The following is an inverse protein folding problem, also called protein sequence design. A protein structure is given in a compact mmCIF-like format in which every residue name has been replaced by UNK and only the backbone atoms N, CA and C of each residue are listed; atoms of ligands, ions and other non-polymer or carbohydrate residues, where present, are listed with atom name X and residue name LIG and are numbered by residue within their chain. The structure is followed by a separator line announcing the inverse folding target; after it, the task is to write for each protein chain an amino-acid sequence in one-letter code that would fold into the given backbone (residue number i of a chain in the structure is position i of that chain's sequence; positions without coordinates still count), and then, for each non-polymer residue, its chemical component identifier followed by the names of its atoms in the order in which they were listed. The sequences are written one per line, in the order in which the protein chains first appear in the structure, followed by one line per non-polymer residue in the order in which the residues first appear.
data_IF_453104697044
#
_entry.id   IF_453104697044
#
_cell.length_a   1.000
_cell.length_b   1.000
_cell.length_c   1.000
_cell.angle_alpha   90.00
_cell.angle_beta   90.00
_cell.angle_gamma   90.00
#
_symmetry.space_group_name_H-M   'P 1'
#
loop_
_entity.id
_entity.type
_entity.pdbx_description
1 polymer ?
#
# COMPACT_ATOMS: atom_id res chain seq x y z
N UNK A 1 -15.98 39.99 15.94
CA UNK A 1 -15.60 41.38 15.27
C UNK A 1 -17.73 41.60 15.12
N UNK A 2 -18.13 40.82 14.64
CA UNK A 2 -19.75 40.80 14.14
C UNK A 2 -20.60 41.36 15.25
N UNK A 3 -20.49 40.34 16.51
CA UNK A 3 -21.39 40.65 17.50
C UNK A 3 -21.40 41.83 18.42
N UNK A 4 -20.27 42.69 18.39
CA UNK A 4 -20.12 44.11 18.99
C UNK A 4 -20.92 45.31 18.34
N UNK A 5 -20.92 44.95 17.12
CA UNK A 5 -21.75 46.27 16.02
C UNK A 5 -23.41 45.39 16.15
N UNK A 6 -23.55 44.08 16.38
CA UNK A 6 -24.94 44.40 16.26
C UNK A 6 -25.55 44.75 17.64
N UNK A 7 -24.94 44.61 18.98
CA UNK A 7 -25.23 45.11 19.91
C UNK A 7 -25.39 46.61 20.91
N UNK A 8 -24.71 47.46 19.63
CA UNK A 8 -24.59 48.65 19.54
C UNK A 8 -25.57 49.18 19.00
N UNK A 9 -25.97 48.40 17.70
CA UNK A 9 -26.46 49.06 16.76
C UNK A 9 -28.33 49.08 17.78
N UNK A 10 -28.67 47.80 18.19
CA UNK A 10 -29.32 47.75 19.10
C UNK A 10 -30.02 48.36 20.17
N UNK A 11 -28.71 48.90 20.92
CA UNK A 11 -28.81 50.40 21.76
C UNK A 11 -29.26 51.68 20.68
N UNK A 12 -28.49 51.79 20.24
CA UNK A 12 -29.23 53.14 19.36
C UNK A 12 -30.54 53.17 18.85
N UNK A 13 -31.21 52.00 18.32
CA UNK A 13 -32.04 52.42 17.66
C UNK A 13 -33.33 51.93 19.29
N UNK A 14 -33.05 51.04 20.32
CA UNK A 14 -33.74 51.40 21.28
C UNK A 14 -33.53 52.79 21.93
N UNK A 15 -32.44 53.98 22.05
CA UNK A 15 -32.61 55.02 22.73
C UNK A 15 -32.84 56.08 21.78
N UNK A 16 -33.41 55.72 20.61
CA UNK A 16 -33.84 56.32 19.66
C UNK A 16 -35.40 56.16 19.59
N UNK A 17 -35.62 55.48 19.50
CA UNK A 17 -37.00 54.66 20.15
C UNK A 17 -37.34 55.91 21.67
N UNK A 18 -36.91 56.18 22.27
CA UNK A 18 -37.08 56.43 23.65
C UNK A 18 -36.92 58.11 23.80
N UNK A 19 -36.45 58.08 22.59
CA UNK A 19 -36.25 60.00 22.48
C UNK A 19 -37.15 60.44 21.74
N UNK A 20 -37.82 59.35 20.74
CA UNK A 20 -38.69 59.93 20.09
C UNK A 20 -40.11 59.60 20.21
N UNK A 21 -40.75 58.74 21.21
CA UNK A 21 -41.88 58.85 22.28
C UNK A 21 -42.07 60.01 22.85
N UNK A 22 -41.03 61.02 23.50
CA UNK A 22 -40.72 61.97 24.57
C UNK A 22 -41.03 62.83 23.49
N UNK A 23 -41.11 63.55 22.49
CA UNK A 23 -40.75 64.40 21.91
C UNK A 23 -41.70 64.62 20.24
N UNK A 24 -42.28 63.80 19.92
CA UNK A 24 -43.30 63.75 19.10
C UNK A 24 -43.40 62.81 18.18
N UNK A 25 -44.36 61.75 18.81
CA UNK A 25 -45.19 60.77 18.53
C UNK A 25 -45.58 60.43 17.15
N UNK A 26 -45.67 61.08 16.00
CA UNK A 26 -46.95 60.60 14.87
C UNK A 26 -45.50 61.03 13.73
N UNK A 27 -44.55 61.54 13.93
CA UNK A 27 -43.73 61.56 12.41
C UNK A 27 -42.56 60.30 12.70
N UNK A 28 -42.14 60.16 13.37
CA UNK A 28 -41.08 59.19 13.58
C UNK A 28 -41.54 57.53 12.87
N UNK A 29 -42.96 57.45 13.91
CA UNK A 29 -43.71 56.57 13.00
C UNK A 29 -43.92 55.68 11.18
N UNK A 30 -43.77 57.12 10.47
CA UNK A 30 -44.10 57.27 9.50
C UNK A 30 -42.21 56.71 8.85
N UNK A 31 -41.35 57.18 9.33
CA UNK A 31 -40.02 57.23 8.93
C UNK A 31 -38.99 55.66 9.25
N UNK A 32 -39.45 54.87 10.44
CA UNK A 32 -39.14 54.04 11.35
C UNK A 32 -38.96 52.59 10.44
N UNK A 33 -40.52 52.27 9.32
CA UNK A 33 -40.65 50.86 8.56
C UNK A 33 -39.24 51.27 7.61
N UNK A 34 -39.18 52.19 6.76
CA UNK A 34 -38.59 52.67 5.51
C UNK A 34 -37.20 52.60 6.16
N UNK A 35 -36.75 53.00 7.08
CA UNK A 35 -35.28 52.97 7.76
C UNK A 35 -34.64 51.55 7.99
N UNK A 36 -36.02 51.09 8.57
CA UNK A 36 -35.52 49.89 9.16
C UNK A 36 -35.17 48.61 8.14
N UNK A 37 -36.07 49.07 6.96
CA UNK A 37 -36.21 47.96 6.11
C UNK A 37 -35.24 48.22 4.92
N UNK A 38 -34.68 49.40 4.61
CA UNK A 38 -33.53 49.88 3.93
C UNK A 38 -31.97 49.27 4.84
N UNK A 39 -32.10 49.64 6.17
CA UNK A 39 -30.42 48.78 6.73
C UNK A 39 -30.75 47.23 6.86
N UNK A 40 -32.13 47.25 7.27
CA UNK A 40 -32.20 45.04 7.15
C UNK A 40 -31.91 44.98 5.88
N UNK A 41 -32.15 45.47 4.62
CA UNK A 41 -31.59 44.69 3.09
C UNK A 41 -30.38 44.80 3.18
N UNK A 42 -29.74 46.16 3.17
CA UNK A 42 -28.19 46.57 2.52
C UNK A 42 -27.37 45.51 3.84
N UNK A 43 -27.60 45.45 5.15
CA UNK A 43 -27.15 44.75 5.62
C UNK A 43 -26.92 43.44 5.51
N UNK A 44 -28.49 42.46 5.78
CA UNK A 44 -28.68 41.41 5.25
C UNK A 44 -28.11 40.79 3.79
N UNK A 45 -27.90 42.00 2.63
CA UNK A 45 -27.31 41.78 1.43
C UNK A 45 -26.28 41.57 1.62
N UNK A 46 -25.47 42.56 1.96
CA UNK A 46 -23.90 42.31 2.26
C UNK A 46 -23.22 41.40 2.98
N UNK A 47 -24.33 40.80 3.97
CA UNK A 47 -23.85 39.62 4.83
C UNK A 47 -23.76 38.40 3.74
N UNK A 48 -24.94 38.29 3.39
CA UNK A 48 -25.47 37.26 2.42
C UNK A 48 -24.47 36.97 1.35
N UNK A 49 -23.95 37.87 0.28
CA UNK A 49 -22.91 38.25 -0.79
C UNK A 49 -21.83 37.99 0.13
N UNK A 50 -21.25 38.26 1.22
CA UNK A 50 -19.85 37.82 1.64
C UNK A 50 -20.18 36.28 2.06
N UNK A 51 -20.84 35.67 2.62
CA UNK A 51 -21.09 34.10 2.96
C UNK A 51 -21.18 33.56 2.17
N UNK A 52 -21.44 34.34 0.35
CA UNK A 52 -22.03 33.37 -0.60
C UNK A 52 -20.72 33.36 -1.44
N UNK A 53 -19.69 34.29 -1.58
CA UNK A 53 -18.34 34.30 -1.72
C UNK A 53 -17.66 33.60 -0.91
N UNK A 54 -17.47 33.29 0.32
CA UNK A 54 -16.79 32.95 1.19
C UNK A 54 -16.84 31.77 0.94
N UNK A 55 -18.49 31.04 0.84
CA UNK A 55 -18.67 29.73 0.71
C UNK A 55 -17.88 28.84 -0.70
N UNK A 56 -18.22 29.86 -1.83
CA UNK A 56 -17.28 29.92 -3.21
C UNK A 56 -16.08 29.94 -3.00
N UNK A 57 -15.38 30.68 -2.55
CA UNK A 57 -14.19 30.83 -2.43
C UNK A 57 -13.52 29.80 -1.60
N UNK A 58 -14.03 29.05 -0.65
CA UNK A 58 -13.61 27.67 0.14
C UNK A 58 -13.98 26.71 -0.45
N UNK A 59 -15.20 26.20 -1.56
CA UNK A 59 -14.76 25.28 -2.15
C UNK A 59 -14.42 25.14 -3.33
N UNK A 60 -13.89 26.22 -4.02
CA UNK A 60 -12.76 26.37 -4.75
C UNK A 60 -11.16 26.18 -4.15
N UNK A 61 -11.07 25.81 -2.90
CA UNK A 61 -9.92 25.80 -2.20
C UNK A 61 -10.08 24.59 -2.05
N UNK A 62 -10.90 24.05 -1.71
CA UNK A 62 -11.13 22.36 -1.29
C UNK A 62 -10.61 21.78 -2.50
N UNK A 63 -11.34 21.82 -4.03
CA UNK A 63 -11.08 21.27 -5.08
C UNK A 63 -9.79 21.32 -5.49
N UNK A 64 -9.23 22.16 -5.45
CA UNK A 64 -7.66 22.26 -6.33
C UNK A 64 -6.75 21.30 -5.27
N UNK A 65 -7.04 21.57 -3.73
CA UNK A 65 -6.11 20.68 -2.70
C UNK A 65 -6.73 19.25 -3.28
N UNK A 66 -8.30 18.53 -3.17
CA UNK A 66 -8.01 17.66 -3.64
C UNK A 66 -7.53 17.26 -4.79
N UNK A 67 -7.30 17.92 -5.69
CA UNK A 67 -6.99 18.24 -7.72
C UNK A 67 -5.52 17.75 -7.45
N UNK A 68 -4.82 18.63 -6.45
CA UNK A 68 -2.87 18.80 -5.95
C UNK A 68 -2.90 17.48 -5.05
N UNK A 69 -3.57 16.96 -4.24
CA UNK A 69 -3.65 15.80 -3.56
C UNK A 69 -3.75 14.10 -4.98
N UNK A 70 -4.73 14.47 -5.50
CA UNK A 70 -4.87 13.46 -6.53
C UNK A 70 -3.52 13.06 -7.58
N UNK A 71 -3.01 14.79 -7.76
CA UNK A 71 -1.64 14.68 -8.62
C UNK A 71 -0.21 13.80 -7.58
N UNK A 72 -0.10 14.49 -6.28
CA UNK A 72 0.90 14.14 -5.50
C UNK A 72 0.95 12.66 -5.46
N UNK A 73 -0.67 11.81 -5.75
CA UNK A 73 -0.96 10.17 -5.81
C UNK A 73 -0.17 10.20 -6.93
N UNK A 74 -0.82 10.45 -7.85
CA UNK A 74 0.01 10.10 -9.69
C UNK A 74 0.94 10.10 -9.30
N UNK A 75 2.39 11.32 -8.98
CA UNK A 75 3.32 11.36 -9.20
C UNK A 75 3.92 10.69 -8.24
N UNK A 76 3.74 10.11 -7.02
CA UNK A 76 4.00 8.79 -5.93
C UNK A 76 3.94 7.46 -6.94
N UNK A 77 2.79 7.23 -7.56
CA UNK A 77 2.66 6.01 -8.19
C UNK A 77 3.69 5.95 -9.19
N UNK A 78 3.82 6.98 -10.05
CA UNK A 78 4.73 6.67 -11.59
C UNK A 78 6.64 7.05 -10.91
N UNK A 79 6.42 7.55 -9.70
CA UNK A 79 7.80 7.40 -8.94
C UNK A 79 8.22 5.86 -8.17
N UNK A 80 7.33 5.36 -8.09
CA UNK A 80 7.29 4.22 -7.33
C UNK A 80 7.14 2.83 -8.55
N UNK A 81 6.75 3.56 -9.66
CA UNK A 81 6.76 2.37 -10.98
C UNK A 81 8.53 2.58 -11.63
N UNK A 82 9.07 3.75 -11.60
CA UNK A 82 10.33 4.16 -11.82
C UNK A 82 11.14 3.24 -11.06
N UNK A 83 11.14 3.00 -10.04
CA UNK A 83 11.93 2.70 -8.86
C UNK A 83 11.76 1.28 -9.09
N UNK A 84 10.67 0.86 -9.65
CA UNK A 84 10.78 -0.42 -9.57
C UNK A 84 11.48 -1.19 -10.85
N UNK A 85 11.76 -0.11 -11.95
CA UNK A 85 11.88 -0.31 -13.16
C UNK A 85 13.96 -0.53 -12.80
N UNK A 86 14.40 0.60 -12.05
CA UNK A 86 15.93 1.02 -11.25
C UNK A 86 15.76 -0.21 -10.48
N UNK A 87 14.97 -1.12 -9.79
CA UNK A 87 15.32 -1.88 -9.12
C UNK A 87 15.95 -3.47 -9.85
N UNK A 88 14.65 -3.46 -10.85
CA UNK A 88 15.10 -4.44 -11.74
C UNK A 88 16.35 -4.31 -12.43
N UNK A 89 16.48 -3.48 -13.05
CA UNK A 89 17.98 -3.46 -13.78
C UNK A 89 19.19 -3.63 -12.46
N UNK A 90 19.11 -3.42 -11.11
CA UNK A 90 20.28 -3.24 -10.37
C UNK A 90 20.52 -4.97 -9.74
N UNK A 91 19.16 -5.77 -10.02
CA UNK A 91 19.04 -7.01 -9.67
C UNK A 91 20.51 -7.86 -10.40
N UNK A 92 20.44 -7.52 -11.43
CA UNK A 92 22.24 -8.33 -12.02
C UNK A 92 23.13 -8.13 -10.95
N UNK A 93 23.26 -7.29 -11.06
CA UNK A 93 24.58 -6.09 -9.99
C UNK A 93 24.29 -7.16 -8.75
N UNK A 94 23.33 -6.89 -8.09
CA UNK A 94 22.90 -7.78 -6.83
C UNK A 94 23.06 -8.94 -6.76
N UNK A 95 23.01 -9.76 -7.71
CA UNK A 95 23.23 -10.94 -8.05
C UNK A 95 24.82 -11.52 -8.10
N UNK A 96 25.53 -10.85 -8.78
CA UNK A 96 26.73 -10.95 -9.11
C UNK A 96 27.22 -10.80 -7.66
N UNK A 97 27.28 -9.60 -6.87
CA UNK A 97 27.87 -9.40 -5.39
C UNK A 97 27.42 -10.33 -4.28
N UNK A 98 26.54 -11.11 -4.63
CA UNK A 98 25.93 -12.03 -3.70
C UNK A 98 26.94 -13.26 -4.34
N UNK A 99 27.19 -13.21 -5.83
CA UNK A 99 27.47 -14.54 -6.16
C UNK A 99 29.01 -14.35 -5.51
N UNK A 100 29.79 -13.41 -5.77
CA UNK A 100 31.71 -13.49 -5.04
C UNK A 100 31.17 -13.36 -3.63
N UNK A 101 30.08 -12.94 -3.10
CA UNK A 101 30.29 -13.31 -1.73
C UNK A 101 29.99 -14.41 -0.99
N UNK A 102 29.08 -14.76 -1.70
CA UNK A 102 29.20 -16.68 -2.02
C UNK A 102 30.30 -17.38 -1.85
N UNK A 103 31.17 -17.28 -2.82
CA UNK A 103 32.55 -17.82 -2.82
C UNK A 103 33.69 -18.01 -1.42
N UNK A 104 33.27 -16.83 -0.50
CA UNK A 104 33.98 -16.92 0.54
C UNK A 104 33.41 -18.31 1.62
N UNK A 105 31.55 -18.46 1.17
CA UNK A 105 31.45 -19.71 2.10
C UNK A 105 31.57 -20.75 1.87
N UNK A 106 32.14 -21.20 0.29
CA UNK A 106 32.63 -22.02 -0.02
C UNK A 106 33.73 -22.99 0.36
N UNK A 107 34.54 -22.27 1.14
CA UNK A 107 35.67 -22.49 2.15
C UNK A 107 35.32 -23.10 4.02
N UNK A 108 34.26 -22.90 4.25
CA UNK A 108 33.79 -22.49 5.00
C UNK A 108 32.61 -24.48 5.43
N UNK A 109 32.28 -24.58 4.13
CA UNK A 109 31.32 -26.20 3.79
C UNK A 109 32.31 -26.95 3.50
N UNK A 110 33.97 -26.75 3.21
CA UNK A 110 34.45 -27.99 3.58
C UNK A 110 34.35 -28.82 4.68
N UNK A 111 33.58 -28.55 6.24
CA UNK A 111 33.89 -29.60 6.96
C UNK A 111 32.86 -30.48 6.86
N UNK A 112 32.72 -31.88 6.53
CA UNK A 112 32.22 -32.47 6.49
C UNK A 112 30.87 -32.66 7.57
N UNK A 113 31.08 -32.04 8.65
CA UNK A 113 29.97 -31.98 9.76
C UNK A 113 28.77 -31.39 9.63
N UNK A 114 29.21 -30.38 9.42
CA UNK A 114 28.66 -28.88 9.36
C UNK A 114 28.14 -28.30 8.20
N UNK A 115 27.90 -29.35 7.14
CA UNK A 115 27.68 -28.73 5.82
C UNK A 115 26.19 -28.34 5.88
N UNK A 116 25.54 -29.10 6.11
CA UNK A 116 23.71 -29.02 6.37
C UNK A 116 23.31 -27.86 6.74
N UNK A 117 23.93 -27.54 8.09
CA UNK A 117 23.48 -25.99 9.02
C UNK A 117 23.96 -24.78 8.34
N UNK A 118 25.50 -25.02 7.39
CA UNK A 118 25.55 -24.19 7.36
C UNK A 118 25.46 -23.55 5.76
N UNK A 119 24.01 -24.52 4.68
CA UNK A 119 23.72 -25.00 4.05
C UNK A 119 22.31 -23.86 4.32
N UNK A 120 21.46 -24.44 5.31
CA UNK A 120 20.54 -24.33 6.18
C UNK A 120 20.64 -22.59 5.93
N UNK A 121 21.82 -21.86 7.23
CA UNK A 121 22.62 -20.58 6.97
C UNK A 121 22.56 -19.39 6.32
N UNK A 122 23.16 -20.24 5.00
CA UNK A 122 23.12 -19.59 3.79
C UNK A 122 21.93 -19.29 3.07
N UNK A 123 21.08 -19.89 3.51
CA UNK A 123 19.67 -19.42 2.70
C UNK A 123 18.98 -18.71 3.45
N UNK A 124 19.18 -18.98 4.67
CA UNK A 124 18.48 -17.74 5.66
C UNK A 124 18.80 -16.26 5.58
N UNK A 125 20.56 -16.28 5.12
CA UNK A 125 20.85 -14.80 4.97
C UNK A 125 20.46 -14.32 4.01
N UNK A 126 20.33 -14.90 3.01
CA UNK A 126 19.73 -15.00 1.12
C UNK A 126 18.64 -14.21 1.34
N UNK A 127 17.46 -15.13 2.09
CA UNK A 127 16.29 -14.22 2.25
C UNK A 127 16.02 -12.94 3.02
N UNK A 128 17.16 -13.23 3.78
CA UNK A 128 17.08 -11.67 4.59
C UNK A 128 17.91 -10.52 3.94
N UNK A 129 18.73 -11.33 3.22
CA UNK A 129 18.94 -10.13 2.42
C UNK A 129 18.15 -9.97 1.08
N UNK A 130 17.83 -10.24 0.93
CA UNK A 130 16.46 -10.40 -0.46
C UNK A 130 15.55 -9.20 0.07
N UNK A 131 15.07 -9.13 1.36
CA UNK A 131 14.25 -8.43 2.13
C UNK A 131 13.36 -9.63 2.56
N UNK A 132 13.24 -10.35 2.97
CA UNK A 132 12.44 -11.56 3.43
C UNK A 132 12.22 -10.58 5.17
N UNK A 133 11.67 -11.32 5.70
CA UNK A 133 11.02 -11.24 7.42
C UNK A 133 10.67 -12.65 7.87
N UNK A 134 11.22 -13.38 8.71
CA UNK A 134 10.89 -14.69 9.48
C UNK A 134 9.52 -14.14 9.97
N UNK A 135 8.60 -15.24 9.98
CA UNK A 135 7.29 -14.73 10.54
C UNK A 135 5.94 -14.43 9.97
N UNK A 136 6.59 -13.24 8.81
CA UNK A 136 5.94 -12.83 8.26
C UNK A 136 5.98 -13.07 6.62
N UNK A 137 6.54 -13.32 6.11
CA UNK A 137 6.92 -13.75 4.46
C UNK A 137 7.63 -14.95 4.03
N UNK A 138 8.60 -15.83 5.54
CA UNK A 138 9.10 -16.81 5.53
C UNK A 138 9.04 -17.35 6.65
N UNK A 139 9.27 -18.69 7.20
CA UNK A 139 9.22 -19.79 7.72
C UNK A 139 10.24 -20.62 7.59
N UNK A 140 10.91 -20.88 8.64
CA UNK A 140 11.99 -22.02 8.80
C UNK A 140 11.13 -23.47 9.65
N UNK A 141 11.75 -24.41 9.05
CA UNK A 141 11.63 -25.96 9.48
C UNK A 141 10.51 -25.82 10.53
N UNK A 142 9.32 -25.21 10.04
CA UNK A 142 8.29 -26.06 10.50
C UNK A 142 7.63 -27.31 10.55
N UNK A 143 7.56 -27.87 11.43
CA UNK A 143 7.67 -29.92 11.49
C UNK A 143 6.39 -29.89 11.47
N UNK A 144 5.92 -30.22 10.16
CA UNK A 144 4.59 -30.80 9.95
C UNK A 144 4.31 -32.59 10.01
N UNK A 145 3.77 -32.97 10.96
CA UNK A 145 3.33 -34.06 10.92
C UNK A 145 2.03 -34.66 9.89
N UNK A 146 2.37 -36.12 9.49
CA UNK A 146 1.32 -36.48 9.08
C UNK A 146 1.35 -38.10 9.01
N UNK A 147 0.34 -38.49 8.72
CA UNK A 147 0.21 -40.25 8.72
C UNK A 147 1.06 -40.57 8.02
N UNK A 148 1.64 -40.58 7.18
CA UNK A 148 2.96 -40.97 6.56
C UNK A 148 4.27 -40.92 6.64
N UNK A 149 4.14 -39.89 7.24
CA UNK A 149 5.99 -39.70 7.99
C UNK A 149 6.22 -38.09 8.31
N UNK A 150 6.65 -37.68 9.36
CA UNK A 150 7.57 -36.60 9.26
C UNK A 150 8.27 -35.75 7.76
N UNK A 151 7.21 -35.02 7.00
CA UNK A 151 8.40 -34.43 6.04
C UNK A 151 8.48 -32.65 6.73
N UNK A 152 9.73 -32.20 7.17
CA UNK A 152 10.45 -31.04 7.13
C UNK A 152 11.15 -30.44 5.82
N UNK A 153 10.32 -29.64 5.25
CA UNK A 153 11.03 -28.62 4.24
C UNK A 153 11.88 -27.81 5.70
N UNK A 154 13.09 -27.07 4.46
CA UNK A 154 14.38 -26.07 5.12
C UNK A 154 13.55 -24.91 5.38
N UNK A 155 12.69 -24.47 4.54
CA UNK A 155 12.34 -23.25 4.18
C UNK A 155 10.83 -23.01 3.82
N UNK A 156 9.83 -22.26 4.20
CA UNK A 156 8.56 -21.89 3.48
C UNK A 156 8.50 -20.55 2.88
N UNK A 157 8.37 -20.21 1.53
CA UNK A 157 8.43 -18.82 1.70
C UNK A 157 6.71 -18.67 1.41
N UNK A 158 6.09 -17.51 1.65
CA UNK A 158 5.14 -17.09 1.21
C UNK A 158 4.70 -16.40 -0.13
N UNK A 159 3.46 -16.51 -0.90
CA UNK A 159 3.54 -15.41 -2.13
C UNK A 159 2.51 -14.82 -1.37
N UNK A 160 2.37 -13.72 -2.32
CA UNK A 160 1.09 -12.45 -2.23
C UNK A 160 -0.31 -13.04 -2.34
N UNK A 161 -0.27 -14.16 -3.35
CA UNK A 161 -1.62 -14.85 -3.53
C UNK A 161 -2.17 -15.98 -2.27
N UNK A 162 -1.33 -16.16 -0.83
CA UNK A 162 -1.23 -16.99 -0.23
C UNK A 162 -0.87 -18.25 -0.19
N UNK A 163 -0.04 -18.34 -1.29
CA UNK A 163 0.63 -19.45 -2.03
C UNK A 163 1.93 -19.91 -1.54
N UNK A 164 2.50 -21.62 -1.17
CA UNK A 164 3.52 -21.18 -0.52
C UNK A 164 4.77 -22.28 -1.70
N UNK A 165 5.78 -21.18 -1.72
CA UNK A 165 6.91 -21.87 -2.37
C UNK A 165 8.10 -22.44 -1.29
N UNK A 166 8.41 -24.11 -1.54
CA UNK A 166 9.13 -24.40 -0.82
C UNK A 166 10.53 -24.66 -1.33
N UNK A 167 11.42 -24.59 -0.35
CA UNK A 167 12.75 -24.36 -0.78
C UNK A 167 13.72 -25.59 0.04
N UNK A 168 14.48 -26.17 -0.31
CA UNK A 168 14.93 -27.79 0.72
C UNK A 168 16.59 -27.49 0.52
N UNK A 169 16.87 -27.10 1.04
CA UNK A 169 18.74 -27.18 0.93
C UNK A 169 19.44 -28.32 1.20
N UNK A 170 20.11 -28.54 -0.43
CA UNK A 170 21.08 -29.82 -0.19
C UNK A 170 22.14 -29.61 -0.92
N UNK A 171 22.76 -29.83 -0.06
CA UNK A 171 24.98 -30.29 -0.31
C UNK A 171 25.65 -31.06 -0.50
N UNK A 172 25.31 -32.09 -1.35
CA UNK A 172 26.44 -32.91 -1.95
C UNK A 172 27.58 -32.65 -1.78
N UNK A 173 28.25 -32.50 -1.07
CA UNK A 173 29.76 -31.94 -0.67
C UNK A 173 30.69 -33.09 -1.32
N UNK A 174 30.51 -34.05 -0.80
CA UNK A 174 31.83 -35.04 -0.20
C UNK A 174 32.05 -35.63 -1.52
N UNK A 175 31.09 -36.33 -2.68
CA UNK A 175 31.82 -36.66 -3.86
C UNK A 175 32.31 -36.02 -4.61
N UNK A 176 32.53 -34.39 -4.37
CA UNK A 176 32.72 -33.46 -5.38
C UNK A 176 34.27 -33.31 -4.61
N UNK A 177 34.16 -33.03 -3.22
CA UNK A 177 35.59 -32.79 -2.80
C UNK A 177 36.35 -33.69 -3.14
N UNK A 178 36.11 -35.19 -2.55
CA UNK A 178 36.96 -36.16 -2.92
C UNK A 178 37.54 -36.06 -4.24
N UNK A 179 36.44 -35.52 -5.77
CA UNK A 179 37.09 -35.23 -7.07
C UNK A 179 38.34 -34.62 -6.98
N UNK A 180 37.90 -33.63 -6.63
CA UNK A 180 39.00 -32.34 -6.43
C UNK A 180 40.84 -33.05 -5.79
N UNK A 181 40.35 -33.64 -4.81
CA UNK A 181 41.32 -34.00 -4.48
C UNK A 181 42.30 -34.90 -4.60
N UNK A 182 42.13 -35.83 -5.86
CA UNK A 182 42.10 -36.75 -6.61
C UNK A 182 42.74 -36.37 -7.63
N UNK A 183 43.80 -36.14 -7.79
CA UNK A 183 45.30 -36.71 -8.79
C UNK A 183 44.73 -37.47 -9.81
N UNK A 184 44.64 -38.58 -9.85
CA UNK A 184 44.09 -39.31 -10.93
C UNK A 184 42.92 -38.92 -11.64
N UNK A 185 43.00 -38.62 -12.65
CA UNK A 185 41.99 -38.08 -13.68
C UNK A 185 40.88 -39.13 -14.03
N UNK A 186 41.05 -40.66 -14.34
CA UNK A 186 39.98 -41.23 -14.22
C UNK A 186 39.04 -41.56 -13.27
N UNK A 187 39.79 -41.95 -12.15
CA UNK A 187 39.28 -41.50 -10.54
C UNK A 187 38.07 -40.04 -10.71
N UNK A 188 39.20 -39.05 -10.76
CA UNK A 188 38.07 -37.94 -10.51
C UNK A 188 36.65 -37.60 -11.81
N UNK A 189 36.98 -37.94 -12.48
CA UNK A 189 35.57 -38.59 -13.48
C UNK A 189 34.17 -39.25 -13.22
N UNK A 190 35.04 -40.45 -12.46
CA UNK A 190 34.10 -41.31 -12.02
C UNK A 190 33.03 -40.70 -10.97
N UNK A 191 34.17 -40.17 -9.88
CA UNK A 191 33.60 -39.22 -8.62
C UNK A 191 32.50 -38.16 -9.05
N UNK A 192 32.56 -37.01 -10.24
CA UNK A 192 31.97 -36.14 -10.39
C UNK A 192 30.80 -36.87 -10.83
N UNK A 193 31.10 -37.72 -12.08
CA UNK A 193 29.60 -38.68 -12.51
C UNK A 193 28.91 -38.69 -11.50
N UNK A 194 29.39 -39.48 -10.13
CA UNK A 194 28.71 -40.18 -9.13
C UNK A 194 27.98 -38.83 -8.14
N UNK A 195 28.51 -37.77 -8.27
CA UNK A 195 28.04 -36.63 -7.93
C UNK A 195 26.75 -36.17 -8.40
N UNK A 196 26.82 -36.07 -9.74
CA UNK A 196 26.02 -35.64 -10.83
C UNK A 196 25.37 -36.80 -10.33
N UNK A 197 24.49 -37.94 -10.35
CA UNK A 197 24.03 -39.09 -9.93
C UNK A 197 23.41 -38.58 -8.73
N UNK A 198 24.01 -38.27 -7.89
CA UNK A 198 23.35 -38.41 -6.04
C UNK A 198 22.77 -37.14 -6.37
N UNK A 199 22.94 -35.81 -7.26
CA UNK A 199 22.00 -34.18 -7.24
C UNK A 199 20.82 -34.79 -7.91
N UNK A 200 20.80 -35.76 -8.38
CA UNK A 200 19.42 -36.18 -9.62
C UNK A 200 18.86 -37.02 -8.60
N UNK A 201 19.08 -37.73 -7.57
CA UNK A 201 18.79 -38.91 -7.07
C UNK A 201 18.16 -38.11 -5.42
N UNK A 202 18.61 -37.16 -5.00
CA UNK A 202 18.13 -36.38 -4.22
C UNK A 202 17.08 -35.18 -5.07
N UNK A 203 17.17 -34.90 -5.67
CA UNK A 203 15.78 -34.32 -6.94
C UNK A 203 14.71 -35.14 -6.74
N UNK A 204 15.37 -36.58 -7.48
CA UNK A 204 13.82 -37.57 -7.53
C UNK A 204 13.46 -37.80 -5.76
N UNK A 205 14.28 -37.93 -5.13
CA UNK A 205 13.18 -38.27 -3.91
C UNK A 205 12.98 -37.16 -3.38
N UNK A 206 13.41 -35.76 -3.15
CA UNK A 206 12.26 -34.74 -3.18
C UNK A 206 11.35 -34.60 -4.08
N UNK A 207 11.01 -34.85 -5.14
CA UNK A 207 9.95 -34.69 -5.95
C UNK A 207 9.05 -35.71 -4.96
N UNK A 208 9.23 -36.39 -4.79
CA UNK A 208 8.19 -37.81 -4.24
C UNK A 208 7.41 -37.14 -2.99
N UNK A 209 8.47 -36.42 -2.52
CA UNK A 209 7.37 -35.95 -1.25
C UNK A 209 6.87 -34.91 -1.42
N UNK A 210 5.60 -35.24 -1.43
CA UNK A 210 3.70 -34.55 -1.62
C UNK A 210 3.30 -33.32 -0.32
N UNK A 211 4.58 -32.19 -0.07
CA UNK A 211 4.06 -31.26 0.22
C UNK A 211 2.74 -30.66 -0.20
N UNK A 212 1.88 -30.79 -1.12
CA UNK A 212 0.71 -29.98 -1.25
C UNK A 212 -0.59 -30.19 -0.37
N UNK A 213 -0.12 -32.15 -0.02
CA UNK A 213 -1.24 -32.46 0.82
C UNK A 213 -0.84 -32.00 2.31
N UNK A 214 0.59 -31.90 2.58
CA UNK A 214 1.41 -31.34 3.75
C UNK A 214 0.40 -30.26 4.23
N UNK A 215 0.18 -28.90 3.08
CA UNK A 215 0.54 -27.43 3.25
C UNK A 215 -1.16 -27.21 2.82
N UNK A 216 -1.73 -26.86 3.78
CA UNK A 216 -3.13 -26.70 3.95
C UNK A 216 -3.20 -25.06 3.19
N UNK A 217 -2.47 -24.71 1.72
CA UNK A 217 -2.12 -23.98 1.31
C UNK A 217 -1.86 -24.39 -0.27
N UNK A 218 -1.68 -23.01 -1.03
CA UNK A 218 -1.83 -23.42 -2.34
C UNK A 218 0.08 -22.85 -2.45
N UNK A 219 0.39 -24.34 -2.85
CA UNK A 219 1.56 -24.47 -3.30
C UNK A 219 1.94 -24.63 -4.73
N UNK A 220 3.05 -23.84 -5.86
CA UNK A 220 3.45 -24.39 -7.22
C UNK A 220 3.62 -25.62 -7.06
N UNK A 221 3.61 -26.08 -8.49
CA UNK A 221 3.56 -27.66 -8.69
C UNK A 221 4.87 -28.12 -8.62
N UNK A 222 6.09 -27.05 -7.72
CA UNK A 222 7.51 -27.42 -7.78
C UNK A 222 8.09 -27.18 -6.43
N UNK A 223 9.42 -27.63 -6.13
CA UNK A 223 10.37 -27.35 -4.86
C UNK A 223 11.06 -27.30 -5.59
N UNK A 224 12.05 -26.20 -4.97
CA UNK A 224 13.36 -25.09 -5.18
C UNK A 224 14.45 -26.45 -4.28
N UNK A 225 15.21 -27.27 -4.98
CA UNK A 225 16.57 -27.71 -4.20
C UNK A 225 17.72 -26.69 -4.48
N UNK A 226 17.70 -26.23 -3.42
CA UNK A 226 18.64 -25.46 -3.37
C UNK A 226 20.54 -26.04 -2.92
N UNK A 227 21.38 -25.55 -4.08
CA UNK A 227 22.41 -25.99 -3.84
C UNK A 227 23.42 -24.26 -3.27
N UNK A 228 23.77 -24.50 -2.44
CA UNK A 228 24.82 -23.55 -1.91
C UNK A 228 25.67 -22.86 -2.59
N UNK A 229 26.11 -23.96 -2.80
CA UNK A 229 27.72 -23.38 -4.01
C UNK A 229 27.63 -23.92 -5.20
N UNK A 230 27.82 -22.92 -6.41
CA UNK A 230 28.09 -22.86 -7.74
C UNK A 230 28.97 -23.57 -8.57
N UNK A 231 29.86 -24.21 -7.88
CA UNK A 231 30.69 -25.23 -8.10
C UNK A 231 30.38 -26.38 -8.36
N UNK A 232 29.53 -26.89 -7.21
CA UNK A 232 28.94 -28.38 -6.56
C UNK A 232 27.68 -28.48 -7.95
N UNK A 233 27.03 -27.20 -8.43
CA UNK A 233 26.54 -27.41 -9.32
C UNK A 233 26.85 -27.18 -10.48
N UNK A 234 27.63 -26.72 -10.70
CA UNK A 234 28.56 -26.75 -12.30
C UNK A 234 28.36 -28.00 -13.10
N UNK A 235 29.10 -28.52 -11.54
CA UNK A 235 30.06 -29.48 -11.75
C UNK A 235 28.90 -31.26 -12.06
N UNK A 236 27.63 -30.48 -11.37
CA UNK A 236 26.49 -31.49 -11.42
C UNK A 236 26.31 -31.81 -13.59
N UNK A 237 26.10 -30.30 -13.74
CA UNK A 237 25.69 -29.83 -15.16
C UNK A 237 26.45 -30.58 -15.84
N UNK A 238 27.93 -30.13 -15.91
CA UNK A 238 28.82 -30.69 -16.83
C UNK A 238 29.15 -32.38 -17.11
N UNK A 239 28.04 -32.78 -16.13
CA UNK A 239 28.25 -34.57 -15.72
C UNK A 239 27.05 -34.83 -16.68
N UNK A 240 25.85 -34.15 -16.59
CA UNK A 240 24.64 -34.57 -16.71
C UNK A 240 24.34 -33.29 -17.45
N UNK A 241 24.16 -32.85 -19.01
CA UNK A 241 23.56 -31.21 -19.06
C UNK A 241 22.29 -31.18 -18.98
N UNK A 242 21.76 -32.42 -19.00
CA UNK A 242 20.05 -32.38 -18.96
C UNK A 242 19.54 -32.41 -17.67
N UNK A 243 20.45 -32.68 -16.37
CA UNK A 243 19.87 -32.63 -15.29
C UNK A 243 19.05 -31.92 -14.63
N UNK A 244 19.16 -30.59 -14.67
CA UNK A 244 17.53 -29.58 -14.67
C UNK A 244 16.35 -29.87 -15.14
N UNK A 245 16.58 -30.32 -16.47
CA UNK A 245 15.34 -30.48 -17.13
C UNK A 245 14.79 -31.97 -16.42
N UNK A 246 15.95 -33.11 -16.04
CA UNK A 246 14.85 -34.32 -15.49
C UNK A 246 14.92 -33.96 -14.13
N UNK A 247 15.80 -32.99 -13.49
CA UNK A 247 14.49 -32.82 -11.85
C UNK A 247 13.46 -32.23 -12.10
N UNK A 248 13.02 -31.48 -13.28
CA UNK A 248 11.95 -30.46 -13.53
C UNK A 248 10.81 -31.25 -13.67
N UNK A 249 10.78 -32.83 -14.66
CA UNK A 249 10.49 -33.72 -14.35
C UNK A 249 9.41 -34.72 -13.32
N UNK A 250 10.41 -35.08 -11.89
CA UNK A 250 10.23 -34.88 -10.68
C UNK A 250 9.40 -33.68 -10.23
N UNK A 251 8.96 -32.15 -10.83
CA UNK A 251 8.82 -31.38 -10.00
C UNK A 251 9.59 -30.51 -9.39
N UNK A 252 11.06 -30.44 -9.45
CA UNK A 252 11.85 -30.25 -8.49
C UNK A 252 12.92 -29.24 -9.58
N UNK A 253 13.40 -27.50 -9.20
CA UNK A 253 13.71 -26.75 -9.35
C UNK A 253 15.63 -26.95 -9.15
N UNK A 254 16.62 -27.84 -9.54
CA UNK A 254 17.85 -27.27 -8.50
C UNK A 254 18.68 -26.09 -9.21
N UNK A 255 18.77 -25.56 -8.02
CA UNK A 255 19.09 -23.99 -7.78
C UNK A 255 20.48 -23.21 -7.63
N UNK A 256 21.24 -22.90 -8.32
CA UNK A 256 22.32 -22.14 -7.87
C UNK A 256 21.86 -20.61 -6.65
N UNK A 257 22.96 -20.50 -5.70
CA UNK A 257 22.57 -18.89 -4.92
C UNK A 257 21.94 -17.81 -5.95
N UNK A 258 23.09 -17.66 -7.15
CA UNK A 258 22.16 -16.88 -7.96
C UNK A 258 20.77 -17.13 -8.30
N UNK A 259 20.63 -18.12 -8.57
CA UNK A 259 19.11 -17.91 -9.18
C UNK A 259 18.04 -17.99 -8.01
N UNK A 260 18.36 -18.74 -7.21
CA UNK A 260 17.24 -19.07 -5.52
C UNK A 260 17.36 -16.96 -5.42
N UNK A 261 18.54 -16.19 -5.45
CA UNK A 261 18.47 -14.98 -4.79
C UNK A 261 17.32 -14.06 -5.95
N UNK A 262 17.36 -14.30 -7.26
CA UNK A 262 16.89 -13.80 -8.20
C UNK A 262 15.26 -13.75 -8.06
N UNK A 263 14.97 -15.29 -7.76
CA UNK A 263 13.59 -15.63 -7.49
C UNK A 263 13.00 -14.95 -6.48
N UNK A 264 13.69 -14.63 -5.05
CA UNK A 264 13.12 -14.41 -4.41
C UNK A 264 13.34 -13.05 -4.16
N UNK A 265 13.94 -11.63 -5.18
CA UNK A 265 13.52 -10.72 -4.98
C UNK A 265 12.81 -10.02 -5.88
N UNK A 266 12.43 -11.19 -7.13
CA UNK A 266 11.19 -11.28 -8.04
C UNK A 266 10.03 -11.03 -7.09
N UNK A 267 10.22 -11.97 -6.00
CA UNK A 267 8.78 -12.38 -5.40
C UNK A 267 8.96 -11.18 -4.16
N UNK A 268 9.55 -10.52 -4.02
CA UNK A 268 9.59 -9.61 -2.53
C UNK A 268 9.03 -8.17 -3.70
N UNK A 269 9.89 -8.07 -4.94
CA UNK A 269 8.63 -6.97 -5.90
C UNK A 269 7.44 -7.18 -5.77
N UNK A 270 7.03 -8.30 -5.83
CA UNK A 270 5.83 -8.15 -6.07
C UNK A 270 4.56 -7.92 -4.65
N UNK A 271 5.57 -8.20 -3.77
CA UNK A 271 5.11 -8.56 -2.67
C UNK A 271 4.61 -6.61 -2.06
N UNK A 272 6.04 -5.95 -2.40
CA UNK A 272 6.13 -4.45 -2.57
C UNK A 272 5.06 -4.05 -3.56
N UNK A 273 4.86 -4.26 -4.73
CA UNK A 273 3.86 -3.77 -6.00
C UNK A 273 2.26 -3.78 -5.22
N UNK A 274 2.00 -4.65 -4.42
CA UNK A 274 0.88 -4.86 -3.76
C UNK A 274 0.33 -4.42 -2.62
N UNK A 275 1.47 -3.99 -1.76
CA UNK A 275 1.37 -2.94 -0.49
C UNK A 275 1.15 -1.58 -1.20
N UNK A 276 1.82 -0.81 -2.50
CA UNK A 276 1.66 0.09 -2.91
C UNK A 276 0.31 0.36 -3.35
N UNK A 277 -0.10 -0.39 -4.34
CA UNK A 277 -1.53 -0.85 -4.45
C UNK A 277 -2.85 -1.03 -3.69
N UNK A 278 -2.39 -1.42 -2.70
CA UNK A 278 -3.88 -1.79 -1.14
C UNK A 278 -3.55 -0.22 -0.90
N UNK A 279 -2.29 0.52 -0.36
CA UNK A 279 -2.52 1.41 0.00
C UNK A 279 -3.12 2.44 -1.09
N UNK A 280 -2.98 2.55 -1.85
CA UNK A 280 -3.69 3.77 -3.17
C UNK A 280 -5.08 3.38 -3.31
N UNK A 281 -5.37 2.13 -3.16
CA UNK A 281 -7.05 1.72 -2.78
C UNK A 281 -7.52 2.52 -1.99
N UNK A 282 -7.58 2.24 -0.47
CA UNK A 282 -7.60 2.83 0.63
C UNK A 282 -7.43 4.00 0.49
N UNK A 283 -6.26 5.12 -0.23
CA UNK A 283 -6.49 6.37 -0.13
C UNK A 283 -7.47 6.90 -0.80
N UNK A 284 -7.94 6.14 -2.70
CA UNK A 284 -8.72 6.19 -3.12
C UNK A 284 -10.56 6.68 -2.89
N UNK A 285 -10.49 5.44 -1.52
CA UNK A 285 -11.99 5.21 -0.92
C UNK A 285 -12.35 6.39 -0.20
N UNK A 286 -10.88 6.55 0.57
CA UNK A 286 -11.30 7.85 1.72
C UNK A 286 -11.49 9.30 0.91
N UNK A 287 -10.93 9.31 -0.23
CA UNK A 287 -11.11 10.98 -0.46
C UNK A 287 -12.37 10.30 -1.68
N UNK A 288 -12.77 9.55 -1.94
CA UNK A 288 -14.35 9.06 -2.65
C UNK A 288 -15.19 9.66 -1.15
N UNK A 289 -15.08 9.20 -0.50
CA UNK A 289 -15.91 9.51 0.95
C UNK A 289 -15.74 10.76 1.65
N UNK A 290 -14.58 11.22 1.40
CA UNK A 290 -14.50 12.57 1.61
C UNK A 290 -15.55 13.80 0.51
N UNK A 291 -15.11 13.34 -0.19
CA UNK A 291 -15.81 14.47 -1.80
C UNK A 291 -17.75 14.14 -1.29
N UNK A 292 -17.82 12.55 -1.05
CA UNK A 292 -19.70 12.66 -0.82
C UNK A 292 -19.86 13.58 0.55
N UNK A 293 -19.15 13.42 1.42
CA UNK A 293 -19.31 14.54 2.95
C UNK A 293 -19.26 15.78 2.50
N UNK A 294 -18.43 16.45 1.92
CA UNK A 294 -18.35 17.82 1.10
C UNK A 294 -19.61 18.16 0.58
N UNK A 295 -20.39 17.38 -0.70
CA UNK A 295 -21.12 17.42 -1.13
C UNK A 295 -22.76 17.35 -0.34
N UNK A 296 -22.55 16.72 0.54
CA UNK A 296 -23.93 16.97 1.44
C UNK A 296 -23.74 17.69 2.39
N UNK A 297 -22.34 18.32 3.03
CA UNK A 297 -22.30 19.56 3.59
C UNK A 297 -22.62 21.14 3.14
N UNK A 298 -22.26 21.02 1.56
CA UNK A 298 -21.86 21.82 0.87
C UNK A 298 -23.84 22.21 0.85
N UNK A 299 -24.64 20.99 0.73
CA UNK A 299 -26.42 21.00 0.08
C UNK A 299 -26.92 21.30 1.63
N UNK A 300 -26.29 21.27 2.56
CA UNK A 300 -26.95 21.99 3.68
C UNK A 300 -26.90 23.66 3.77
N UNK A 301 -26.13 24.09 3.25
CA UNK A 301 -25.53 25.48 2.74
C UNK A 301 -26.33 26.10 1.91
N UNK A 302 -26.71 25.65 0.86
CA UNK A 302 -27.71 26.15 -0.30
C UNK A 302 -28.66 25.94 0.03
N UNK A 303 -29.36 25.11 0.92
CA UNK A 303 -30.63 24.80 2.09
C UNK A 303 -30.97 25.98 2.74
N UNK A 304 -29.95 26.34 3.95
CA UNK A 304 -29.86 27.48 4.24
C UNK A 304 -29.76 29.11 4.02
N UNK A 305 -29.65 28.85 2.38
CA UNK A 305 -29.56 29.81 1.43
C UNK A 305 -30.62 30.50 1.03
N UNK A 306 -31.73 29.24 0.55
CA UNK A 306 -32.99 29.15 0.12
C UNK A 306 -33.90 29.33 1.05
N UNK A 307 -33.99 29.25 2.34
CA UNK A 307 -34.77 29.15 3.40
C UNK A 307 -34.37 30.59 3.97
N UNK A 308 -33.53 31.28 3.90
CA UNK A 308 -33.19 32.85 4.27
C UNK A 308 -33.55 33.53 2.58
N UNK A 309 -33.58 33.20 1.72
CA UNK A 309 -34.16 34.23 0.32
C UNK A 309 -35.86 34.29 1.08
N UNK A 310 -36.29 32.92 1.18
CA UNK A 310 -37.81 32.59 1.63
C UNK A 310 -38.62 33.33 2.44
N UNK A 311 -37.38 33.58 3.64
CA UNK A 311 -37.61 34.27 4.64
C UNK A 311 -38.06 35.89 4.11
N UNK A 312 -37.02 36.44 3.89
CA UNK A 312 -36.68 37.68 2.99
C UNK A 312 -37.85 38.25 1.99
N UNK A 313 -38.00 36.94 1.48
CA UNK A 313 -39.42 37.47 0.47
C UNK A 313 -40.66 37.81 1.62
N UNK A 314 -41.30 36.54 2.48
CA UNK A 314 -42.22 36.79 3.23
C UNK A 314 -42.23 38.19 4.06
N UNK A 315 -40.96 38.42 4.66
CA UNK A 315 -40.83 39.70 4.79
C UNK A 315 -41.09 40.97 4.49
N UNK A 316 -40.66 40.65 3.39
CA UNK A 316 -41.24 42.16 2.20
C UNK A 316 -42.59 42.07 1.98
N UNK A 317 -43.34 41.15 1.81
CA UNK A 317 -44.36 40.81 1.53
C UNK A 317 -45.50 41.48 2.94
N UNK A 318 -45.24 41.05 3.94
CA UNK A 318 -45.44 41.46 4.82
C UNK A 318 -45.66 43.22 5.17
N UNK A 319 -44.31 43.72 5.19
CA UNK A 319 -44.16 45.10 5.00
C UNK A 319 -45.09 45.70 3.83
N UNK A 320 -45.11 45.14 2.72
CA UNK A 320 -45.64 45.81 1.64
C UNK A 320 -47.59 45.56 2.43
N UNK A 321 -48.05 44.79 2.55
CA UNK A 321 -49.22 44.49 3.13
C UNK A 321 -49.39 45.62 3.98
N UNK A 322 -48.37 45.70 5.69
CA UNK A 322 -48.50 46.76 6.37
C UNK A 322 -49.09 48.00 5.93
N UNK A 323 -47.79 48.36 4.76
CA UNK A 323 -47.85 49.87 4.38
C UNK A 323 -49.43 50.37 3.30
N UNK A 324 -49.60 49.42 2.81
CA UNK A 324 -50.88 49.28 1.56
C UNK A 324 -52.04 49.13 2.04
N UNK A 325 -52.17 47.87 2.82
CA UNK A 325 -53.16 47.55 3.71
C UNK A 325 -53.93 48.58 4.96
N UNK A 326 -53.19 48.26 6.19
CA UNK A 326 -53.15 48.46 7.64
C UNK A 326 -52.89 50.29 7.65
N UNK A 327 -51.91 50.92 7.24
CA UNK A 327 -51.57 52.54 7.23
C UNK A 327 -53.04 53.17 6.79
N UNK A 328 -53.00 52.68 5.40
CA UNK A 328 -54.31 53.70 5.10
C UNK A 328 -55.74 53.47 6.08
N UNK A 329 -55.88 52.48 6.55
CA UNK A 329 -56.88 52.03 7.70
C UNK A 329 -57.29 52.74 8.66
N UNK A 330 -55.85 53.47 9.26
CA UNK A 330 -55.43 53.73 10.35
C UNK A 330 -55.50 55.09 10.94
N UNK A 331 -55.45 55.73 9.34
CA UNK A 331 -55.61 57.21 9.08
C UNK A 331 -56.65 57.37 8.99
N UNK A 332 -58.30 56.90 8.57
CA UNK A 332 -59.49 57.13 8.36
C UNK A 332 -60.15 57.01 9.83
#
# INVERSE_FOLDING_TARGET
MGGFVAVNMILEITLAFIVGALVGGFSIFKLLPGFLNSIFRETARSELSEIQQEVTDQQKEDEDDIKTSLKTLDDTINSAKQAWTISADGLATEVRDLTKSHAKWTEALSNPGEQGALAEESLKVMLQTAGFVEGVNFDEQQTTTTEEGSSRPDVYVYTIDKGVIIIDSKAPVKLYKEAIETEDKAQKKRKLKQHANNVLDHAKSLGKKDYSKIINRRTPDFVIMYMPNVSIYMAAVEQIPDIVEQAAKHRVMICPPSLVYAALKTIMLTWNQQKVYENAEDIKKQAIELHNRLGKFSSFFTGIGDKLGSAMKSYNEGVASWNTRLIPKIRQ
#
